data_IF_726681075334
#
_entry.id   IF_726681075334
#
_cell.length_a   1.000
_cell.length_b   1.000
_cell.length_c   1.000
_cell.angle_alpha   90.00
_cell.angle_beta   90.00
_cell.angle_gamma   90.00
#
_symmetry.space_group_name_H-M   'P 1'
#
loop_
_entity.id
_entity.type
_entity.pdbx_description
1 polymer ?
#
# COMPACT_ATOMS: atom_id res chain seq x y z
N UNK A 1 8.69 -6.96 5.73
CA UNK A 1 7.96 -7.80 4.48
C UNK A 1 7.40 -6.42 3.68
N UNK A 2 7.73 -6.22 2.16
CA UNK A 2 8.01 -5.67 1.18
C UNK A 2 6.45 -4.80 0.78
N UNK A 3 6.82 -3.52 0.52
CA UNK A 3 6.02 -2.71 0.02
C UNK A 3 5.87 -1.42 -0.23
N UNK A 4 4.99 -1.05 -1.04
CA UNK A 4 5.38 0.05 -1.90
C UNK A 4 4.23 1.33 -1.24
N UNK A 5 5.23 2.73 -1.35
CA UNK A 5 4.28 4.09 -0.87
C UNK A 5 4.58 4.78 -1.66
N UNK A 6 3.51 5.44 -2.33
CA UNK A 6 3.32 6.18 -3.50
C UNK A 6 2.17 7.15 -3.40
N UNK A 7 2.40 8.59 -3.84
CA UNK A 7 1.13 9.27 -4.30
C UNK A 7 1.36 9.74 -5.94
N UNK A 8 -0.37 9.83 -6.08
CA UNK A 8 -1.08 9.78 -7.61
C UNK A 8 -0.75 11.75 -7.83
N UNK A 9 0.12 11.33 -8.75
CA UNK A 9 0.99 12.81 -9.30
C UNK A 9 0.11 13.84 -10.08
N UNK A 10 0.00 14.76 -10.34
CA UNK A 10 -0.73 15.66 -11.17
C UNK A 10 -0.36 15.24 -12.55
N UNK A 11 0.19 14.79 -12.72
CA UNK A 11 0.70 14.00 -14.50
C UNK A 11 -0.52 12.65 -14.48
N UNK A 12 -0.99 12.56 -13.94
CA UNK A 12 -1.90 11.15 -13.95
C UNK A 12 -1.17 10.01 -13.32
N UNK A 13 0.44 10.17 -12.82
CA UNK A 13 0.85 9.01 -12.75
C UNK A 13 0.86 8.85 -11.26
N UNK A 14 1.41 7.46 -10.87
CA UNK A 14 1.83 6.88 -9.44
C UNK A 14 3.32 7.23 -9.29
N UNK A 15 3.94 8.04 -8.65
CA UNK A 15 4.94 7.65 -7.97
C UNK A 15 5.42 7.01 -6.45
N UNK A 16 6.14 6.34 -6.28
CA UNK A 16 5.90 4.91 -5.39
C UNK A 16 7.47 4.96 -5.00
N UNK A 17 7.88 5.08 -3.93
CA UNK A 17 9.33 4.26 -3.24
C UNK A 17 9.25 3.09 -2.61
N UNK A 18 9.68 2.14 -2.46
CA UNK A 18 10.19 1.02 -2.11
C UNK A 18 10.10 0.77 -0.73
N UNK A 19 9.88 0.20 0.28
CA UNK A 19 9.83 0.19 1.68
C UNK A 19 9.82 -1.13 1.85
N UNK A 20 10.43 -1.11 3.37
CA UNK A 20 10.36 -2.82 4.16
C UNK A 20 9.50 -2.34 5.71
N UNK A 21 8.98 -2.95 5.86
CA UNK A 21 7.58 -2.56 6.93
C UNK A 21 7.54 -4.20 7.71
N UNK A 22 8.05 -4.10 9.17
CA UNK A 22 7.63 -5.28 9.95
C UNK A 22 5.73 -5.64 10.36
N UNK A 23 4.97 -4.21 10.11
CA UNK A 23 4.17 -4.42 10.47
C UNK A 23 3.24 -3.55 9.37
N UNK A 24 2.44 -4.09 8.70
CA UNK A 24 1.74 -3.26 7.71
C UNK A 24 0.41 -2.25 8.45
N UNK A 25 -0.21 -2.54 9.54
CA UNK A 25 -1.20 -1.74 10.50
C UNK A 25 -0.24 -0.47 11.13
N UNK A 26 0.92 -1.08 11.44
CA UNK A 26 1.70 0.17 12.16
C UNK A 26 1.61 1.50 11.48
N UNK A 27 2.55 0.53 10.22
CA UNK A 27 2.85 1.80 8.78
C UNK A 27 1.85 2.55 8.42
N UNK A 28 0.59 1.92 8.43
CA UNK A 28 -0.86 2.28 8.35
C UNK A 28 -1.08 3.38 9.35
N UNK A 29 -0.86 3.49 9.91
CA UNK A 29 -0.93 4.26 11.42
C UNK A 29 -0.15 4.91 11.11
N UNK A 30 0.91 4.84 11.15
CA UNK A 30 2.15 5.72 10.94
C UNK A 30 2.04 6.92 9.50
N UNK A 31 1.18 6.12 8.42
CA UNK A 31 1.13 7.19 7.13
C UNK A 31 -0.09 7.99 7.32
N UNK A 32 -0.90 7.90 8.20
CA UNK A 32 -2.08 9.07 8.85
C UNK A 32 -1.34 10.10 9.45
N UNK A 33 -0.56 9.98 9.88
CA UNK A 33 0.02 10.78 10.86
C UNK A 33 1.59 11.69 10.10
N UNK A 34 1.77 11.43 9.50
CA UNK A 34 3.00 12.05 8.50
C UNK A 34 2.83 13.00 7.18
N UNK A 35 1.23 12.73 6.97
CA UNK A 35 1.10 13.64 5.47
C UNK A 35 -0.54 13.34 5.26
N UNK A 36 -1.36 15.00 6.06
CA UNK A 36 -2.98 15.46 5.73
C UNK A 36 -3.36 15.60 4.05
N UNK A 37 -2.70 16.10 3.39
CA UNK A 37 -2.71 16.00 1.96
C UNK A 37 -1.60 15.93 1.28
N UNK A 38 -1.82 15.86 -0.12
CA UNK A 38 -0.94 15.60 -1.29
C UNK A 38 0.44 16.21 -1.26
N UNK A 39 0.31 17.54 -0.92
CA UNK A 39 1.43 18.16 -1.01
C UNK A 39 2.66 17.47 0.37
N UNK A 40 1.95 17.33 1.35
CA UNK A 40 3.20 16.68 2.60
C UNK A 40 3.20 15.30 1.98
N UNK A 41 2.18 14.56 1.67
CA UNK A 41 2.53 13.11 0.94
C UNK A 41 3.60 12.91 -0.13
N UNK A 42 3.30 13.83 -0.93
CA UNK A 42 4.73 13.95 -2.21
C UNK A 42 6.24 14.38 -1.10
N UNK A 43 5.98 15.00 -0.59
CA UNK A 43 7.51 15.24 0.67
C UNK A 43 7.69 14.49 1.38
N UNK A 44 6.83 13.55 1.66
CA UNK A 44 6.91 12.29 2.61
C UNK A 44 7.79 11.06 1.77
N UNK A 45 7.17 10.61 0.66
CA UNK A 45 7.57 9.86 -0.37
C UNK A 45 9.11 10.32 -0.75
N UNK A 46 9.03 11.06 -1.39
CA UNK A 46 10.37 12.20 -1.65
C UNK A 46 11.61 12.01 -0.69
N UNK A 47 11.10 12.04 0.52
CA UNK A 47 11.72 12.17 1.53
C UNK A 47 12.46 10.54 1.91
N UNK A 48 11.75 9.34 1.50
CA UNK A 48 12.10 8.37 2.03
C UNK A 48 12.24 7.19 0.74
N UNK A 49 12.47 8.09 0.28
CA UNK A 49 12.80 7.73 -1.74
C UNK A 49 13.93 6.70 -0.98
N UNK A 50 13.75 5.47 -1.76
CA UNK A 50 15.06 4.64 -2.28
C UNK A 50 14.01 3.41 -3.43
N UNK A 51 15.02 3.87 -4.54
CA UNK A 51 14.27 2.66 -6.07
C UNK A 51 13.21 3.57 -6.48
N UNK A 52 12.85 4.78 -6.51
CA UNK A 52 11.56 5.77 -7.13
C UNK A 52 11.11 4.93 -8.32
N UNK A 53 10.12 4.58 -8.68
CA UNK A 53 9.27 4.50 -9.11
C UNK A 53 8.00 5.21 -10.01
N UNK A 54 7.96 5.08 -11.09
CA UNK A 54 6.93 5.98 -11.68
C UNK A 54 5.87 4.83 -12.25
N UNK A 55 4.82 5.04 -11.93
CA UNK A 55 3.67 4.05 -12.69
C UNK A 55 2.68 4.72 -13.80
N UNK A 56 2.20 4.11 -14.44
CA UNK A 56 1.33 4.39 -15.14
C UNK A 56 -0.16 4.24 -14.49
N UNK A 57 -0.80 5.29 -14.27
CA UNK A 57 -2.17 5.21 -13.30
C UNK A 57 -1.95 4.94 -12.17
N UNK A 58 -3.22 4.63 -11.19
CA UNK A 58 -3.53 3.33 -10.45
C UNK A 58 -3.16 2.48 -10.53
N UNK A 59 -4.27 1.60 -11.34
CA UNK A 59 -4.05 0.41 -12.62
C UNK A 59 -2.77 0.01 -12.35
N UNK A 60 -1.68 1.09 -13.35
CA UNK A 60 -0.05 0.31 -13.18
C UNK A 60 0.88 0.19 -12.37
N UNK A 61 0.45 0.93 -11.32
CA UNK A 61 0.87 0.59 -9.72
C UNK A 61 0.17 -0.22 -9.25
N UNK A 62 -0.97 -1.10 -9.16
CA UNK A 62 -1.31 -2.28 -8.91
C UNK A 62 -1.15 -3.32 -9.50
N UNK A 63 -0.96 -3.59 -10.64
CA UNK A 63 -0.07 -4.91 -11.16
C UNK A 63 0.72 -5.36 -11.08
N UNK A 64 1.68 -5.79 -9.92
CA UNK A 64 2.81 -6.05 -9.37
C UNK A 64 1.60 -7.11 -8.35
N UNK A 65 0.68 -6.96 -7.91
CA UNK A 65 -0.69 -7.61 -6.80
C UNK A 65 -1.82 -7.81 -7.79
N UNK A 66 -1.79 -7.57 -8.94
CA UNK A 66 -3.05 -8.08 -10.04
C UNK A 66 -2.78 -8.87 -10.51
N UNK A 67 -1.50 -9.75 -10.10
CA UNK A 67 -0.92 -10.57 -11.48
C UNK A 67 -1.91 -11.32 -12.46
N UNK A 68 -2.42 -12.33 -11.56
CA UNK A 68 -4.21 -12.36 -12.91
C UNK A 68 -4.77 -11.59 -13.60
N UNK A 69 -4.75 -10.63 -13.67
CA UNK A 69 -5.43 -9.25 -14.68
C UNK A 69 -4.26 -8.73 -15.03
N UNK A 70 -3.12 -8.57 -14.84
CA UNK A 70 -2.49 -7.36 -15.32
C UNK A 70 -1.34 -8.03 -16.37
N UNK A 71 -0.90 -10.31 -16.19
CA UNK A 71 0.35 -10.24 -16.09
C UNK A 71 1.72 -10.33 -15.82
N UNK A 72 1.58 -9.39 -14.97
CA UNK A 72 3.18 -8.57 -14.31
C UNK A 72 3.37 -9.69 -13.54
N UNK A 73 4.65 -9.83 -12.87
CA UNK A 73 4.78 -10.66 -12.28
C UNK A 73 5.44 -9.92 -10.89
N UNK A 74 4.59 -10.37 -9.68
CA UNK A 74 5.07 -9.76 -8.08
C UNK A 74 6.75 -9.94 -7.70
N UNK A 75 7.40 -9.18 -8.33
CA UNK A 75 9.35 -9.80 -8.57
C UNK A 75 9.84 -9.00 -7.39
N UNK A 76 9.07 -8.01 -6.54
CA UNK A 76 9.32 -7.11 -5.27
C UNK A 76 8.65 -8.30 -4.09
N UNK A 77 8.20 -9.36 -4.17
CA UNK A 77 7.00 -10.13 -3.34
C UNK A 77 6.62 -9.18 -2.49
N UNK A 78 5.76 -7.84 -2.44
CA UNK A 78 5.30 -6.85 -2.50
C UNK A 78 3.95 -7.65 -2.09
N UNK A 79 3.49 -7.16 -0.50
CA UNK A 79 2.26 -7.72 0.11
C UNK A 79 1.26 -6.70 0.21
N UNK A 80 1.78 -5.57 -0.06
CA UNK A 80 0.36 -4.41 0.16
C UNK A 80 1.31 -3.34 -0.39
N UNK A 81 0.35 -2.02 -1.13
CA UNK A 81 0.68 -0.96 -2.03
C UNK A 81 0.22 -0.07 -0.69
N UNK A 82 0.54 0.83 -0.47
CA UNK A 82 -0.10 2.36 0.02
C UNK A 82 0.14 3.54 -1.35
N UNK A 83 -1.04 4.12 -1.06
CA UNK A 83 -1.39 5.02 -1.97
C UNK A 83 -2.17 6.77 -1.37
N UNK A 84 -1.14 7.82 -1.16
CA UNK A 84 -2.35 9.06 -0.83
C UNK A 84 -2.55 9.53 -2.51
N UNK A 85 -3.94 9.26 -2.50
CA UNK A 85 -4.90 9.65 -3.87
C UNK A 85 -6.24 10.57 -2.98
N UNK A 86 -7.00 11.52 -3.66
CA UNK A 86 -7.98 11.95 -3.04
C UNK A 86 -8.24 12.91 -2.10
N UNK A 87 -6.97 13.06 -1.06
CA UNK A 87 -6.63 13.51 -0.24
C UNK A 87 -6.57 12.78 0.85
N UNK A 88 -6.70 11.64 0.83
CA UNK A 88 -6.53 10.31 2.16
C UNK A 88 -5.07 9.24 1.27
N UNK A 89 -4.64 8.47 2.33
CA UNK A 89 -3.96 7.39 1.98
C UNK A 89 -5.15 6.16 2.10
N UNK A 90 -4.75 5.52 0.73
CA UNK A 90 -5.48 4.32 0.84
C UNK A 90 -4.36 3.09 0.84
N UNK A 91 -4.45 1.92 1.21
CA UNK A 91 -4.09 0.75 1.07
C UNK A 91 -5.01 -0.67 0.02
N UNK A 92 -4.00 -1.24 -0.74
CA UNK A 92 -4.35 -2.48 -1.81
C UNK A 92 -3.53 -3.16 -1.39
N UNK A 93 -4.35 -4.55 -0.92
CA UNK A 93 -3.47 -6.27 -0.79
C UNK A 93 -3.40 -6.93 -2.02
N UNK A 94 -4.51 -6.56 -3.26
CA UNK A 94 -4.41 -7.38 -4.18
C UNK A 94 -4.22 -6.37 -5.42
N UNK A 95 -4.19 -5.39 -5.82
CA UNK A 95 -4.05 -4.34 -6.58
C UNK A 95 -5.28 -3.39 -7.56
N UNK A 96 -6.90 -3.95 -6.97
CA UNK A 96 -7.44 -3.77 -7.77
C UNK A 96 -8.11 -2.80 -6.91
N UNK A 97 -8.44 -3.59 -5.64
CA UNK A 97 -9.65 -2.73 -4.31
C UNK A 97 -8.21 -1.58 -3.64
N UNK A 98 -9.26 -0.40 -3.71
CA UNK A 98 -8.12 0.52 -2.80
C UNK A 98 -9.30 0.87 -1.77
N UNK A 99 -8.83 0.62 -0.48
CA UNK A 99 -9.59 1.49 0.72
C UNK A 99 -9.18 2.18 1.20
N UNK A 100 -9.61 3.27 1.80
CA UNK A 100 -8.90 4.36 2.67
C UNK A 100 -8.19 3.54 3.65
N UNK A 101 -7.30 3.62 4.65
CA UNK A 101 -6.51 3.26 5.62
C UNK A 101 -7.57 3.13 6.81
N UNK A 102 -8.54 3.59 6.50
CA UNK A 102 -9.60 4.00 8.02
C UNK A 102 -10.76 2.78 7.57
N UNK A 103 -11.09 2.29 6.28
CA UNK A 103 -11.42 1.22 5.66
C UNK A 103 -11.09 -0.21 5.86
N UNK A 104 -9.68 -0.13 4.79
CA UNK A 104 -8.98 -1.16 5.27
C UNK A 104 -8.33 -1.66 6.59
N UNK A 105 -8.24 -1.00 7.72
CA UNK A 105 -7.31 -1.09 9.14
C UNK A 105 -8.43 -0.43 10.32
N UNK A 106 -9.53 0.40 10.29
CA UNK A 106 -10.02 0.73 10.81
C UNK A 106 -11.18 -0.67 11.48
N UNK A 107 -12.14 -0.56 12.57
CA UNK A 107 -12.69 -1.47 13.41
C UNK A 107 -13.82 -2.19 12.29
N UNK A 108 -13.15 -2.38 11.40
CA UNK A 108 -13.70 -3.53 10.94
C UNK A 108 -13.91 -5.29 10.88
N UNK A 109 -15.33 -5.24 11.47
CA UNK A 109 -14.57 -6.81 11.61
C UNK A 109 -14.64 -7.91 11.09
N UNK A 110 -14.18 -7.99 10.01
CA UNK A 110 -13.26 -9.10 8.86
C UNK A 110 -11.72 -9.33 8.73
N UNK A 111 -11.50 -8.17 9.73
CA UNK A 111 -9.33 -8.56 9.54
C UNK A 111 -9.05 -10.25 10.12
N UNK A 112 -10.24 -11.16 10.26
CA UNK A 112 -9.89 -12.77 10.09
C UNK A 112 -9.11 -13.12 9.18
N UNK A 113 -8.86 -12.42 8.00
CA UNK A 113 -8.59 -12.47 6.96
C UNK A 113 -7.21 -12.74 6.95
N UNK A 114 -6.87 -11.55 7.32
CA UNK A 114 -5.00 -11.40 7.24
C UNK A 114 -3.87 -12.32 8.41
N UNK A 115 -4.78 -12.36 9.15
CA UNK A 115 -4.22 -13.76 9.60
C UNK A 115 -4.00 -15.09 9.50
N UNK A 116 -3.36 -15.03 7.84
CA UNK A 116 -2.82 -16.32 7.82
C UNK A 116 -1.27 -16.63 8.72
N UNK A 117 -1.85 -16.25 9.79
CA UNK A 117 -0.23 -16.13 10.42
C UNK A 117 -0.79 -17.67 11.66
N UNK A 118 -0.61 -18.85 10.85
CA UNK A 118 -0.46 -20.03 12.34
C UNK A 118 0.51 -19.75 13.60
N UNK A 119 -0.44 -19.01 13.96
CA UNK A 119 0.39 -19.03 15.21
C UNK A 119 -0.54 -20.63 15.89
N UNK A 120 0.35 -21.56 15.59
CA UNK A 120 -0.08 -23.17 15.85
C UNK A 120 -0.18 -23.05 17.40
N UNK A 121 -1.79 -23.50 17.33
CA UNK A 121 -2.32 -23.69 18.95
C UNK A 121 -3.47 -25.04 18.56
N UNK A 122 -3.13 -26.23 18.60
CA UNK A 122 -3.60 -27.40 18.67
C UNK A 122 -4.43 -27.11 19.73
N UNK A 123 -5.71 -27.11 19.77
CA UNK A 123 -6.94 -27.85 20.71
C UNK A 123 -7.99 -28.46 20.58
N UNK A 124 -8.16 -29.78 19.98
CA UNK A 124 -9.38 -31.02 20.48
C UNK A 124 -8.85 -32.07 19.61
#
# INVERSE_FOLDING_TARGET
MNIRIGYYGKDENVHSTFAKCINVIETAKYLETVADNWEDAKKYVHLIQDNMKEHWGVDGYGDPLCTRISGVQNEEALIGLFLHMKGKWHFSDNGIDWETIEEAFGSHPDWARASGWEAGVNYA
#
